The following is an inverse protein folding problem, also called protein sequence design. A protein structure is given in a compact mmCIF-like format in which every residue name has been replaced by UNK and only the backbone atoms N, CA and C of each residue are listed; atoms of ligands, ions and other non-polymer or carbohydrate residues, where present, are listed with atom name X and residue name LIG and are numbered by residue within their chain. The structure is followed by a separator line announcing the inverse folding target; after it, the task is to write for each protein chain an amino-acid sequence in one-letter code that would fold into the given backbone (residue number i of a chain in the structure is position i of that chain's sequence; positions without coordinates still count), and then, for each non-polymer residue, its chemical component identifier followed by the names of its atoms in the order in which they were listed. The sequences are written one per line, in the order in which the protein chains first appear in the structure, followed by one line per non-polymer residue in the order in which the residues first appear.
data_IF_437995580623
#
_entry.id   IF_437995580623
#
_cell.length_a   1.000
_cell.length_b   1.000
_cell.length_c   1.000
_cell.angle_alpha   90.00
_cell.angle_beta   90.00
_cell.angle_gamma   90.00
#
_symmetry.space_group_name_H-M   'P 1'
#
loop_
_entity.id
_entity.type
_entity.pdbx_description
1 polymer ?
#
# COMPACT_ATOMS: atom_id res chain seq x y z
N UNK A 1 -25.85 -0.03 -60.39
CA UNK A 1 -26.13 1.29 -60.30
C UNK A 1 -26.15 2.04 -59.24
N UNK A 2 -25.91 3.26 -59.32
CA UNK A 2 -26.14 4.37 -58.58
C UNK A 2 -26.80 4.88 -57.88
N UNK A 3 -26.38 5.36 -56.79
CA UNK A 3 -27.25 6.14 -55.87
C UNK A 3 -26.55 6.36 -54.26
N UNK A 4 -26.56 7.60 -53.57
CA UNK A 4 -26.19 8.73 -53.50
C UNK A 4 -25.96 9.40 -52.17
N UNK A 5 -24.70 10.05 -52.06
CA UNK A 5 -25.14 11.02 -50.60
C UNK A 5 -25.77 11.93 -50.78
N UNK A 6 -26.22 12.21 -49.54
CA UNK A 6 -26.20 13.74 -49.05
C UNK A 6 -25.09 14.09 -47.83
N UNK A 7 -24.24 14.51 -47.44
CA UNK A 7 -23.97 16.02 -47.67
C UNK A 7 -24.37 17.17 -47.22
N UNK A 8 -24.20 17.82 -46.01
CA UNK A 8 -25.01 18.69 -45.21
C UNK A 8 -23.78 19.75 -45.00
N UNK A 9 -23.83 20.72 -45.78
CA UNK A 9 -22.75 21.68 -45.98
C UNK A 9 -23.36 23.32 -44.32
N UNK A 10 -22.44 23.77 -43.91
CA UNK A 10 -21.76 25.07 -43.17
C UNK A 10 -22.89 26.34 -42.82
N UNK A 11 -22.87 26.76 -41.81
CA UNK A 11 -22.42 28.25 -41.62
C UNK A 11 -24.17 28.92 -41.17
N UNK A 12 -23.81 29.35 -39.63
CA UNK A 12 -23.86 30.74 -39.37
C UNK A 12 -23.33 31.68 -38.43
N UNK A 13 -22.19 32.34 -39.54
CA UNK A 13 -21.64 33.77 -38.84
C UNK A 13 -22.73 35.14 -38.58
N UNK A 14 -22.69 34.95 -37.46
CA UNK A 14 -23.24 35.89 -37.48
C UNK A 14 -21.91 37.60 -36.58
N UNK A 15 -21.43 38.62 -36.75
CA UNK A 15 -21.39 39.32 -36.71
C UNK A 15 -21.79 40.38 -36.04
N UNK A 16 -21.27 41.49 -35.16
CA UNK A 16 -22.15 42.62 -34.42
C UNK A 16 -20.89 43.40 -34.28
N UNK A 17 -20.95 44.53 -35.46
CA UNK A 17 -20.28 45.84 -34.97
C UNK A 17 -21.15 46.99 -34.69
N UNK A 18 -21.52 48.08 -33.94
CA UNK A 18 -20.57 48.99 -33.68
C UNK A 18 -21.52 49.70 -32.24
N UNK A 19 -21.38 50.78 -31.58
CA UNK A 19 -21.30 51.91 -31.31
C UNK A 19 -20.85 52.68 -29.86
N UNK A 20 -19.92 53.54 -30.35
CA UNK A 20 -19.45 54.28 -29.20
C UNK A 20 -20.48 55.20 -28.34
N UNK A 21 -20.45 55.63 -27.42
CA UNK A 21 -20.62 56.28 -26.61
C UNK A 21 -19.84 56.71 -25.13
N UNK A 22 -19.17 57.84 -25.07
CA UNK A 22 -18.53 58.45 -24.15
C UNK A 22 -19.22 59.20 -23.33
N UNK A 23 -19.67 58.97 -21.89
CA UNK A 23 -18.83 59.72 -20.56
C UNK A 23 -19.29 59.78 -19.53
N UNK A 24 -18.44 59.90 -18.94
CA UNK A 24 -18.42 60.89 -17.63
C UNK A 24 -19.26 60.05 -16.30
N UNK A 25 -18.22 59.72 -15.32
CA UNK A 25 -17.63 59.73 -13.83
C UNK A 25 -18.64 59.14 -12.39
N UNK A 26 -18.76 58.74 -11.94
CA UNK A 26 -18.38 58.67 -10.33
C UNK A 26 -18.49 57.53 -9.79
N UNK A 27 -17.52 57.59 -8.87
CA UNK A 27 -16.73 56.69 -8.23
C UNK A 27 -17.63 55.68 -7.32
N UNK A 28 -17.76 54.33 -7.38
CA UNK A 28 -18.47 53.77 -6.21
C UNK A 28 -17.40 52.19 -5.74
N UNK A 29 -15.90 52.15 -5.91
CA UNK A 29 -15.18 51.18 -5.59
C UNK A 29 -15.80 49.87 -4.98
N UNK A 30 -16.66 49.17 -5.44
CA UNK A 30 -17.34 47.89 -4.41
C UNK A 30 -15.76 47.03 -4.58
N UNK A 31 -15.21 47.35 -3.34
CA UNK A 31 -14.47 46.48 -2.94
C UNK A 31 -15.18 45.53 -2.66
N UNK A 32 -15.03 44.61 -3.40
CA UNK A 32 -15.71 43.06 -2.66
C UNK A 32 -14.61 42.55 -1.67
N UNK A 33 -14.88 43.32 -0.53
CA UNK A 33 -14.00 42.91 0.67
C UNK A 33 -14.45 41.39 0.50
N UNK A 34 -13.74 40.58 0.35
CA UNK A 34 -13.49 38.89 0.19
C UNK A 34 -13.23 38.24 1.90
N UNK A 35 -14.82 38.26 2.50
CA UNK A 35 -14.99 37.89 3.63
C UNK A 35 -13.86 36.56 3.48
N UNK A 36 -13.12 36.09 4.04
CA UNK A 36 -12.23 35.55 4.34
C UNK A 36 -12.96 35.23 5.29
N UNK A 37 -13.39 33.90 5.42
CA UNK A 37 -14.65 33.37 6.72
C UNK A 37 -12.89 32.98 7.96
N UNK A 38 -14.00 33.90 9.37
CA UNK A 38 -13.26 33.45 10.29
C UNK A 38 -13.04 32.23 10.80
N UNK A 39 -13.88 30.76 10.53
CA UNK A 39 -13.33 30.22 9.91
C UNK A 39 -12.11 29.06 9.93
N UNK A 40 -11.73 29.91 8.96
CA UNK A 40 -9.99 29.56 8.49
C UNK A 40 -8.80 30.09 9.30
N UNK A 41 -8.88 31.21 9.98
CA UNK A 41 -7.76 32.28 10.78
C UNK A 41 -8.16 30.83 11.86
N UNK A 42 -8.92 30.45 12.19
CA UNK A 42 -8.78 29.65 13.58
C UNK A 42 -8.08 27.68 12.95
N UNK A 43 -8.00 27.65 11.96
CA UNK A 43 -7.33 26.50 10.99
C UNK A 43 -5.90 26.53 11.45
N UNK A 44 -5.50 27.84 10.90
CA UNK A 44 -3.75 28.42 10.88
C UNK A 44 -3.46 28.44 12.20
N UNK A 45 -4.13 28.74 12.98
CA UNK A 45 -3.88 29.31 14.78
C UNK A 45 -3.62 27.81 15.52
N UNK A 46 -4.29 26.86 15.35
CA UNK A 46 -4.29 25.72 15.25
C UNK A 46 -3.01 24.88 14.67
N UNK A 47 -2.82 25.31 13.23
CA UNK A 47 -1.49 24.00 12.67
C UNK A 47 -0.49 24.39 13.82
N UNK A 48 0.21 22.56 13.78
CA UNK A 48 1.58 22.72 14.38
C UNK A 48 2.79 22.19 13.33
N UNK A 49 2.42 22.01 12.29
CA UNK A 49 3.28 21.50 11.81
C UNK A 49 3.35 22.40 9.81
N UNK A 50 4.04 22.04 9.01
CA UNK A 50 3.56 22.61 7.88
C UNK A 50 2.75 22.19 6.53
N UNK A 51 2.20 20.64 7.25
CA UNK A 51 1.55 19.76 6.23
C UNK A 51 0.27 20.13 7.39
N UNK A 52 0.21 20.29 8.49
CA UNK A 52 -1.32 21.19 9.14
C UNK A 52 -1.79 22.25 8.47
N UNK A 53 -0.44 23.18 8.04
CA UNK A 53 -0.46 24.29 7.44
C UNK A 53 -0.74 24.59 6.45
N UNK A 54 -0.52 23.60 5.82
CA UNK A 54 -0.87 23.07 4.51
C UNK A 54 -2.11 22.66 4.17
N UNK A 55 -2.56 21.87 5.12
CA UNK A 55 -3.63 21.59 5.32
C UNK A 55 -5.06 22.70 5.33
N UNK A 56 -4.76 23.28 6.11
CA UNK A 56 -5.68 24.28 6.35
C UNK A 56 -6.16 25.48 4.94
N UNK A 57 -4.43 25.53 4.30
CA UNK A 57 -4.87 25.92 2.65
C UNK A 57 -5.87 25.49 2.04
N UNK A 58 -5.56 24.40 1.83
CA UNK A 58 -6.42 23.57 1.71
C UNK A 58 -7.70 23.52 1.86
N UNK A 59 -8.30 23.50 3.07
CA UNK A 59 -9.55 23.60 3.71
C UNK A 59 -10.06 24.47 3.16
N UNK A 60 -9.86 25.79 3.38
CA UNK A 60 -10.51 27.41 3.11
C UNK A 60 -11.09 27.19 1.42
N UNK A 61 -10.63 25.82 0.62
CA UNK A 61 -10.68 25.69 -0.73
C UNK A 61 -11.85 24.89 -1.11
N UNK A 62 -12.64 25.16 -1.96
CA UNK A 62 -13.79 23.80 -2.85
C UNK A 62 -13.72 22.68 -2.71
N UNK A 63 -12.00 22.69 -2.81
CA UNK A 63 -11.55 20.92 -3.04
C UNK A 63 -11.01 20.32 -1.57
N UNK A 64 -11.24 21.27 -0.34
CA UNK A 64 -10.84 21.02 1.06
C UNK A 64 -11.99 20.78 1.84
N UNK A 65 -13.70 20.51 1.08
CA UNK A 65 -14.70 20.03 1.74
C UNK A 65 -15.00 18.75 1.72
N UNK A 66 -13.80 18.15 0.79
CA UNK A 66 -13.98 16.62 1.25
C UNK A 66 -12.63 15.92 2.12
N UNK A 67 -12.18 16.91 2.47
CA UNK A 67 -11.07 16.74 3.70
C UNK A 67 -11.87 16.27 5.00
N UNK A 68 -10.83 15.08 5.52
CA UNK A 68 -10.97 14.41 7.22
C UNK A 68 -11.09 16.12 8.03
N UNK A 69 -11.70 16.02 9.24
CA UNK A 69 -11.72 16.68 10.16
C UNK A 69 -9.82 17.00 10.29
N UNK A 70 -9.34 17.80 11.25
CA UNK A 70 -8.28 18.47 11.49
C UNK A 70 -7.50 17.68 12.29
N UNK A 71 -8.71 17.08 13.30
CA UNK A 71 -8.27 15.96 14.26
C UNK A 71 -8.00 14.62 13.95
N UNK A 72 -8.72 14.22 12.82
CA UNK A 72 -8.36 12.99 12.15
C UNK A 72 -7.60 12.53 11.14
N UNK A 73 -7.14 14.01 10.53
CA UNK A 73 -5.86 14.28 9.63
C UNK A 73 -4.81 14.31 10.42
N UNK A 74 -4.63 14.89 11.50
CA UNK A 74 -3.64 14.62 12.44
C UNK A 74 -3.45 13.23 13.43
N UNK A 75 -3.98 12.31 12.78
CA UNK A 75 -3.65 11.10 13.58
C UNK A 75 -2.76 10.23 13.00
N UNK A 76 -2.77 10.58 11.43
CA UNK A 76 -1.98 9.79 10.27
C UNK A 76 -0.40 10.38 10.24
N UNK A 77 0.32 9.89 9.90
CA UNK A 77 2.03 9.88 10.21
C UNK A 77 2.00 11.15 8.68
N UNK A 78 2.99 11.89 8.64
CA UNK A 78 3.51 12.56 7.69
C UNK A 78 3.23 12.56 6.23
N UNK A 79 3.60 11.20 5.91
CA UNK A 79 3.81 10.76 4.50
C UNK A 79 1.77 10.51 4.31
N UNK A 80 1.14 10.19 4.80
CA UNK A 80 -0.44 9.64 4.82
C UNK A 80 -0.77 11.37 5.57
N UNK A 81 -0.43 12.29 5.77
CA UNK A 81 -0.64 13.17 5.59
C UNK A 81 -0.74 14.38 4.08
N UNK A 82 0.28 13.90 4.05
CA UNK A 82 0.72 14.72 2.65
C UNK A 82 0.13 13.42 1.46
N UNK A 83 0.02 12.49 1.60
CA UNK A 83 -0.82 11.72 0.73
C UNK A 83 -2.03 12.23 0.59
N UNK A 84 -3.08 12.49 1.82
CA UNK A 84 -3.95 13.08 2.06
C UNK A 84 -4.55 14.18 1.42
N UNK A 85 -3.55 15.20 1.36
CA UNK A 85 -3.60 16.45 0.79
C UNK A 85 -3.03 16.66 -0.88
N UNK A 86 -2.38 15.67 -1.30
CA UNK A 86 -1.48 15.60 -2.88
C UNK A 86 -2.96 16.03 -3.79
N UNK A 87 -4.00 15.37 -3.72
CA UNK A 87 -4.87 15.42 -5.17
C UNK A 87 -5.60 16.53 -4.62
N UNK A 88 -6.03 17.17 -3.36
CA UNK A 88 -6.71 18.20 -3.08
C UNK A 88 -6.19 19.73 -3.19
N UNK A 89 -4.82 19.23 -2.85
CA UNK A 89 -3.69 20.99 -2.76
C UNK A 89 -3.47 20.74 -4.29
N UNK A 90 -3.00 20.11 -5.06
CA UNK A 90 -2.95 19.90 -6.61
C UNK A 90 -3.93 20.56 -7.11
N UNK A 91 -5.11 20.01 -6.75
CA UNK A 91 -6.38 21.00 -7.24
C UNK A 91 -6.12 22.66 -6.73
N UNK A 92 -6.35 23.27 -5.88
CA UNK A 92 -6.20 23.94 -4.93
C UNK A 92 -5.32 25.14 -5.21
N UNK A 93 -4.21 24.51 -6.16
CA UNK A 93 -2.86 25.33 -6.29
C UNK A 93 -1.89 25.61 -5.40
N UNK A 94 -2.34 24.70 -3.63
CA UNK A 94 -1.52 25.08 -2.50
C UNK A 94 -0.10 24.31 -2.87
N UNK A 95 0.74 24.27 -2.33
CA UNK A 95 2.14 23.35 -2.51
C UNK A 95 2.45 22.83 -1.12
N UNK A 96 2.49 21.91 -1.56
CA UNK A 96 2.90 20.70 0.31
C UNK A 96 4.33 20.71 0.07
N UNK A 97 4.78 21.05 1.73
CA UNK A 97 6.12 20.69 1.99
C UNK A 97 6.84 19.62 1.50
N UNK A 98 7.49 19.67 0.79
CA UNK A 98 8.32 18.48 0.27
C UNK A 98 9.24 17.62 1.13
N UNK A 99 9.44 16.58 1.67
CA UNK A 99 9.75 15.88 2.73
C UNK A 99 11.48 16.21 2.42
N UNK A 100 11.84 17.11 3.30
CA UNK A 100 13.44 17.42 3.35
C UNK A 100 13.81 16.33 3.62
N UNK A 101 14.88 15.21 3.39
CA UNK A 101 15.66 14.44 4.01
C UNK A 101 17.30 15.09 4.62
N UNK A 102 16.85 15.93 5.22
CA UNK A 102 18.44 16.11 6.18
C UNK A 102 18.26 15.72 7.63
N UNK A 103 19.15 15.47 8.48
CA UNK A 103 19.65 15.65 9.00
C UNK A 103 19.28 15.41 11.04
N UNK A 104 19.30 14.39 11.29
CA UNK A 104 19.35 13.90 12.83
C UNK A 104 20.77 12.98 12.83
N UNK A 105 21.21 13.52 14.08
CA UNK A 105 22.83 12.88 14.11
C UNK A 105 23.59 11.71 14.55
N UNK A 106 24.48 11.12 13.92
CA UNK A 106 25.08 9.66 14.03
C UNK A 106 26.10 10.17 14.58
N UNK A 107 26.86 10.04 15.66
CA UNK A 107 28.10 9.46 15.68
C UNK A 107 28.85 8.56 15.27
N UNK A 108 29.77 9.02 14.84
CA UNK A 108 30.63 7.56 14.33
C UNK A 108 31.84 6.90 15.00
N UNK A 109 31.69 6.14 14.90
CA UNK A 109 32.43 4.79 15.90
C UNK A 109 32.85 3.76 15.28
N UNK A 110 34.54 3.96 15.36
CA UNK A 110 34.99 2.83 14.03
C UNK A 110 35.63 1.53 14.66
N UNK A 111 35.98 0.83 13.52
CA UNK A 111 36.20 -0.62 13.37
C UNK A 111 37.29 -0.93 14.51
N UNK A 112 36.99 -2.80 14.80
CA UNK A 112 38.25 -3.27 14.88
C UNK A 112 37.98 -4.83 14.58
N UNK A 113 38.57 -5.41 14.11
CA UNK A 113 38.55 -6.93 13.09
C UNK A 113 39.13 -7.69 14.66
N UNK A 114 38.71 -8.52 14.71
CA UNK A 114 39.37 -10.03 15.06
C UNK A 114 38.77 -11.37 14.67
N UNK A 115 39.14 -11.96 12.84
CA UNK A 115 39.41 -12.97 12.59
C UNK A 115 39.92 -14.11 14.34
N UNK A 116 39.22 -15.23 14.30
CA UNK A 116 39.75 -16.30 15.35
C UNK A 116 38.63 -17.67 14.63
N UNK A 117 39.51 -18.56 13.45
CA UNK A 117 38.99 -19.82 12.99
C UNK A 117 39.11 -21.17 13.70
N UNK A 118 38.03 -22.27 13.58
CA UNK A 118 37.91 -23.22 13.37
C UNK A 118 38.37 -24.17 14.74
N UNK A 119 37.61 -25.41 15.22
CA UNK A 119 38.07 -26.78 15.34
C UNK A 119 36.76 -27.84 15.46
N UNK A 120 35.94 -28.61 14.30
CA UNK A 120 35.28 -29.30 15.36
C UNK A 120 35.98 -30.57 15.88
N UNK A 121 34.78 -31.63 16.59
CA UNK A 121 35.37 -32.46 16.70
C UNK A 121 34.29 -33.44 15.80
N UNK A 122 34.77 -34.77 14.65
CA UNK A 122 34.03 -35.66 14.49
C UNK A 122 34.23 -36.99 15.87
N UNK A 123 32.89 -37.24 14.92
CA UNK A 123 32.39 -38.86 15.14
C UNK A 123 32.48 -39.99 16.46
N UNK A 124 31.36 -40.70 17.12
CA UNK A 124 32.20 -41.84 16.88
C UNK A 124 30.48 -42.65 17.10
N UNK A 125 29.57 -43.66 16.52
CA UNK A 125 28.66 -44.56 16.56
C UNK A 125 28.80 -45.00 17.92
N UNK A 126 27.45 -45.33 18.70
CA UNK A 126 27.03 -46.44 18.54
C UNK A 126 25.44 -46.92 18.35
N UNK A 127 25.25 -47.58 17.75
CA UNK A 127 23.96 -48.46 17.59
C UNK A 127 22.82 -49.01 18.66
N UNK A 128 21.56 -48.71 18.50
CA UNK A 128 20.51 -49.43 19.21
C UNK A 128 19.38 -49.64 18.78
N UNK A 129 18.96 -50.41 18.57
CA UNK A 129 17.49 -50.95 17.91
C UNK A 129 16.89 -50.67 18.78
N UNK A 130 15.49 -49.95 19.56
CA UNK A 130 13.93 -49.73 19.63
C UNK A 130 13.33 -49.66 18.91
N UNK A 131 12.53 -49.85 18.44
CA UNK A 131 10.70 -50.14 17.66
C UNK A 131 10.41 -48.88 19.17
N UNK A 132 9.30 -48.22 18.09
CA UNK A 132 8.87 -47.24 18.30
C UNK A 132 6.80 -47.58 18.12
N UNK A 133 5.90 -47.99 19.65
CA UNK A 133 4.30 -48.46 19.43
C UNK A 133 3.85 -47.33 18.89
N UNK A 134 2.99 -47.86 18.39
CA UNK A 134 1.25 -47.32 17.95
C UNK A 134 1.09 -46.37 18.19
N UNK A 135 0.53 -45.12 17.56
CA UNK A 135 -0.04 -44.07 18.18
C UNK A 135 -1.62 -44.15 18.23
N UNK A 136 -1.99 -43.80 19.75
CA UNK A 136 -3.08 -43.67 20.12
C UNK A 136 -3.60 -42.28 20.52
N UNK A 137 -4.51 -41.86 20.29
CA UNK A 137 -5.17 -40.61 20.63
C UNK A 137 -4.90 -38.99 20.34
N UNK A 138 -5.54 -38.60 19.42
CA UNK A 138 -5.43 -37.01 19.50
C UNK A 138 -5.59 -36.74 19.95
N UNK A 139 -4.78 -35.34 20.50
CA UNK A 139 -5.20 -34.34 21.77
C UNK A 139 -6.08 -33.46 21.30
N UNK A 140 -6.66 -33.25 22.11
CA UNK A 140 -7.68 -31.93 21.49
C UNK A 140 -7.06 -30.60 21.19
N UNK A 141 -7.79 -29.85 20.32
CA UNK A 141 -7.38 -28.27 19.76
C UNK A 141 -6.90 -27.47 21.11
N UNK A 142 -5.57 -26.97 20.44
CA UNK A 142 -5.48 -26.34 21.66
C UNK A 142 -6.51 -25.03 21.53
N UNK A 143 -6.53 -24.35 22.92
CA UNK A 143 -7.86 -23.43 23.09
C UNK A 143 -7.31 -21.82 22.24
N UNK A 144 -8.16 -21.69 21.18
CA UNK A 144 -7.88 -20.32 20.56
C UNK A 144 -7.36 -19.47 21.19
N UNK A 145 -6.02 -18.85 21.51
CA UNK A 145 -5.11 -17.99 21.76
C UNK A 145 -5.87 -16.72 21.79
N UNK A 146 -5.72 -15.56 22.56
CA UNK A 146 -6.45 -14.32 22.08
C UNK A 146 -5.57 -13.51 21.41
N UNK A 147 -6.70 -13.40 20.44
CA UNK A 147 -6.39 -12.36 19.33
C UNK A 147 -5.35 -10.84 19.87
N UNK A 148 -4.30 -11.26 19.70
CA UNK A 148 -3.39 -9.43 19.42
C UNK A 148 -3.94 -8.88 19.06
N UNK A 149 -4.43 -7.80 19.37
CA UNK A 149 -4.52 -6.58 18.81
C UNK A 149 -4.00 -5.56 18.64
N UNK A 150 -3.24 -5.27 17.53
CA UNK A 150 -2.11 -4.52 17.49
C UNK A 150 -0.79 -4.74 17.30
N UNK A 151 -0.10 -4.39 16.71
CA UNK A 151 1.64 -4.35 16.06
C UNK A 151 2.32 -4.09 16.97
N UNK A 152 2.01 -3.07 17.72
CA UNK A 152 2.81 -2.37 18.63
C UNK A 152 3.26 -3.37 19.88
N UNK A 153 2.90 -4.42 20.36
CA UNK A 153 3.14 -5.37 21.23
C UNK A 153 4.30 -6.41 20.78
N UNK A 154 4.88 -6.18 19.33
CA UNK A 154 5.62 -6.84 18.65
C UNK A 154 6.97 -6.29 17.97
N UNK A 155 7.84 -7.44 18.42
CA UNK A 155 9.22 -7.15 18.12
C UNK A 155 9.96 -7.61 16.75
N UNK A 156 10.35 -6.27 16.23
CA UNK A 156 11.30 -6.63 14.78
C UNK A 156 12.58 -7.48 15.10
N UNK A 157 12.73 -8.17 14.64
CA UNK A 157 13.73 -9.27 14.34
C UNK A 157 14.83 -9.26 12.86
N UNK A 158 15.09 -8.47 11.75
CA UNK A 158 15.01 -8.68 10.75
C UNK A 158 14.24 -9.51 9.79
N UNK A 159 14.94 -11.28 9.97
CA UNK A 159 13.92 -11.84 9.53
C UNK A 159 13.11 -12.78 9.89
N UNK A 160 12.28 -12.25 11.33
CA UNK A 160 11.60 -12.77 12.35
C UNK A 160 11.17 -11.38 12.74
N UNK A 161 9.31 -11.73 13.62
CA UNK A 161 8.39 -10.63 14.31
C UNK A 161 7.91 -11.73 15.13
N UNK A 162 8.40 -11.33 16.37
CA UNK A 162 8.13 -11.64 17.80
C UNK A 162 6.58 -11.27 18.19
N UNK A 163 5.03 -11.52 18.28
CA UNK A 163 4.51 -11.26 18.66
C UNK A 163 3.82 -11.58 19.97
N UNK A 164 4.64 -11.64 21.41
CA UNK A 164 4.31 -12.35 22.72
C UNK A 164 5.11 -14.10 22.63
N UNK A 165 3.89 -14.90 22.38
CA UNK A 165 4.82 -16.31 21.91
C UNK A 165 4.61 -16.69 20.84
N UNK A 166 4.40 -16.13 19.68
CA UNK A 166 4.05 -16.67 18.15
C UNK A 166 5.35 -15.73 17.83
N UNK A 167 5.77 -16.48 16.55
CA UNK A 167 7.03 -16.10 16.15
C UNK A 167 6.36 -16.01 14.47
N UNK A 168 6.67 -15.15 13.50
CA UNK A 168 6.33 -15.01 12.27
C UNK A 168 8.20 -14.62 11.21
N UNK A 169 7.91 -15.61 10.38
CA UNK A 169 8.73 -15.68 9.38
C UNK A 169 9.11 -15.07 8.48
N UNK A 170 10.02 -14.06 8.06
CA UNK A 170 10.16 -13.10 6.88
C UNK A 170 9.79 -14.77 5.83
N UNK A 171 9.15 -14.30 4.54
CA UNK A 171 9.06 -15.19 3.38
C UNK A 171 9.78 -14.70 2.12
N UNK A 172 10.58 -15.49 1.58
CA UNK A 172 10.81 -15.61 0.64
C UNK A 172 10.55 -16.30 -0.87
N UNK A 173 11.26 -15.41 -1.59
CA UNK A 173 11.01 -16.82 -2.90
C UNK A 173 11.04 -17.77 -3.10
N UNK A 174 10.61 -18.96 -3.54
CA UNK A 174 10.70 -20.16 -3.26
C UNK A 174 11.43 -20.69 -4.72
N UNK A 175 12.17 -21.83 -4.95
CA UNK A 175 12.60 -22.51 -6.12
C UNK A 175 11.85 -23.35 -6.58
N UNK A 176 11.53 -23.96 -7.65
CA UNK A 176 10.33 -24.57 -8.24
C UNK A 176 10.43 -25.68 -7.57
N UNK A 177 11.44 -26.65 -7.29
CA UNK A 177 11.61 -27.81 -6.70
C UNK A 177 11.10 -28.14 -4.86
N UNK A 178 11.28 -26.47 -4.63
CA UNK A 178 10.08 -26.57 -3.65
C UNK A 178 8.78 -26.42 -3.10
N UNK A 179 7.89 -26.27 -4.19
CA UNK A 179 6.54 -26.38 -4.36
C UNK A 179 6.08 -27.55 -5.07
N UNK A 180 4.98 -27.83 -4.75
CA UNK A 180 3.98 -29.44 -5.11
C UNK A 180 3.48 -29.22 -6.58
N UNK A 181 3.41 -29.87 -7.73
CA UNK A 181 2.96 -29.30 -9.09
C UNK A 181 1.64 -28.82 -8.98
N UNK A 182 1.20 -28.87 -7.40
CA UNK A 182 -1.12 -28.47 -7.51
C UNK A 182 -0.67 -27.19 -7.64
N UNK A 183 0.31 -26.02 -7.28
CA UNK A 183 0.63 -25.01 -7.38
C UNK A 183 0.01 -24.31 -8.36
N UNK A 184 0.78 -25.03 -9.75
CA UNK A 184 0.50 -24.26 -11.25
C UNK A 184 -0.87 -25.00 -11.76
N UNK A 185 -1.54 -25.80 -10.72
CA UNK A 185 -3.01 -26.52 -11.21
C UNK A 185 -3.61 -25.61 -11.92
N UNK A 186 -4.94 -26.24 -12.29
CA UNK A 186 -5.83 -25.06 -13.38
C UNK A 186 -6.75 -24.91 -11.74
N UNK A 187 -7.00 -25.57 -10.73
CA UNK A 187 -7.68 -25.01 -9.18
C UNK A 187 -7.16 -24.16 -8.33
N UNK A 188 -5.74 -24.57 -8.76
CA UNK A 188 -5.09 -22.90 -7.72
C UNK A 188 -5.08 -21.08 -8.39
N UNK A 189 -6.57 -20.85 -8.61
CA UNK A 189 -6.79 -19.47 -9.14
C UNK A 189 -7.14 -18.41 -7.83
N UNK A 190 -7.05 -16.97 -8.51
CA UNK A 190 -7.08 -15.74 -7.89
C UNK A 190 -8.77 -15.72 -8.06
N UNK A 191 -9.41 -15.44 -7.18
CA UNK A 191 -10.58 -14.71 -7.47
C UNK A 191 -10.66 -13.97 -6.42
N UNK A 192 -11.55 -12.91 -6.33
CA UNK A 192 -11.64 -11.88 -5.18
C UNK A 192 -13.24 -11.70 -5.50
N UNK A 193 -13.99 -12.03 -4.29
CA UNK A 193 -15.50 -11.59 -3.78
C UNK A 193 -15.71 -10.00 -5.11
N UNK A 194 -17.02 -9.67 -4.84
CA UNK A 194 -16.99 -8.40 -5.45
C UNK A 194 -17.32 -7.40 -4.03
N UNK A 195 -17.26 -6.40 -4.65
CA UNK A 195 -17.42 -5.15 -3.46
C UNK A 195 -19.01 -4.84 -3.50
N UNK A 196 -19.24 -4.92 -2.06
CA UNK A 196 -20.51 -4.73 -1.70
C UNK A 196 -21.15 -3.54 -2.19
N UNK A 197 -22.12 -3.36 -2.46
CA UNK A 197 -23.27 -1.59 -2.42
C UNK A 197 -22.78 -1.54 -0.93
N UNK A 198 -22.30 0.54 -1.32
CA UNK A 198 -21.92 1.42 -0.58
C UNK A 198 -20.77 1.54 0.46
N UNK A 199 -19.82 0.09 0.07
CA UNK A 199 -18.78 -0.45 0.79
C UNK A 199 -17.94 1.00 0.19
N UNK A 200 -16.74 1.22 1.20
CA UNK A 200 -15.85 2.63 0.50
C UNK A 200 -14.93 1.69 0.38
N UNK A 201 -14.15 1.98 -1.49
CA UNK A 201 -13.21 1.38 -2.20
C UNK A 201 -11.93 0.60 -1.42
N UNK A 202 -11.26 1.80 -0.11
CA UNK A 202 -9.96 1.04 0.33
C UNK A 202 -10.52 0.00 1.36
N UNK A 203 -11.89 0.17 1.77
CA UNK A 203 -12.38 -0.72 3.00
C UNK A 203 -12.16 -2.66 2.00
N UNK A 204 -12.96 -2.17 0.83
CA UNK A 204 -12.63 -3.13 -0.18
C UNK A 204 -11.60 -3.89 -0.41
N UNK A 205 -10.63 -3.12 -1.06
CA UNK A 205 -9.41 -3.32 -1.03
C UNK A 205 -8.64 -3.67 0.06
N UNK A 206 -8.48 -3.16 1.33
CA UNK A 206 -8.01 -4.06 2.39
C UNK A 206 -8.37 -5.45 2.38
N UNK A 207 -10.16 -5.70 2.30
CA UNK A 207 -10.50 -7.14 3.11
C UNK A 207 -10.16 -8.30 1.45
N UNK A 208 -9.50 -7.97 0.47
CA UNK A 208 -9.38 -8.53 -0.52
C UNK A 208 -7.66 -8.80 -0.66
N UNK A 209 -6.83 -7.75 -0.18
CA UNK A 209 -5.61 -8.05 -0.53
C UNK A 209 -4.93 -8.77 0.64
N UNK A 210 -5.54 -9.47 1.61
CA UNK A 210 -5.07 -11.22 2.10
C UNK A 210 -4.85 -12.10 1.04
N UNK A 211 -5.77 -12.18 0.42
CA UNK A 211 -6.26 -13.24 -0.37
C UNK A 211 -4.81 -12.74 -1.72
N UNK A 212 -4.38 -11.58 -2.19
CA UNK A 212 -3.41 -11.72 -3.20
C UNK A 212 -2.04 -12.13 -2.52
N UNK A 213 -1.81 -11.88 -0.98
CA UNK A 213 -0.80 -11.67 -0.15
C UNK A 213 -0.83 -13.88 -0.45
N UNK A 214 -1.72 -14.41 0.05
CA UNK A 214 -2.38 -15.94 0.29
C UNK A 214 -1.75 -16.93 -1.09
N UNK A 215 -2.40 -16.37 -2.21
CA UNK A 215 -1.70 -16.65 -3.37
C UNK A 215 -0.58 -16.66 -4.23
N UNK A 216 0.16 -15.22 -3.23
CA UNK A 216 1.21 -15.03 -3.99
C UNK A 216 2.54 -16.53 -3.40
N UNK A 217 2.05 -16.19 -2.16
CA UNK A 217 2.79 -17.30 -1.49
C UNK A 217 2.76 -18.75 -1.60
N UNK A 218 1.99 -19.24 -1.89
CA UNK A 218 0.82 -20.35 -2.50
C UNK A 218 2.30 -20.87 -3.71
N UNK A 219 2.97 -19.69 -4.76
CA UNK A 219 2.93 -20.16 -6.10
C UNK A 219 4.80 -19.99 -5.62
N UNK A 220 4.79 -19.55 -3.87
CA UNK A 220 6.50 -18.88 -3.83
C UNK A 220 6.88 -18.21 -4.08
N UNK A 221 6.28 -16.70 -4.35
CA UNK A 221 6.65 -15.54 -4.03
C UNK A 221 6.63 -14.50 -3.30
N UNK A 222 6.78 -15.15 -1.98
CA UNK A 222 7.06 -13.95 -1.23
C UNK A 222 7.63 -12.76 -0.74
N UNK A 223 9.06 -12.70 -1.45
CA UNK A 223 9.99 -11.54 -1.99
C UNK A 223 9.28 -10.79 -3.16
N UNK A 224 8.27 -11.19 -3.96
CA UNK A 224 8.07 -10.56 -4.83
C UNK A 224 6.42 -10.18 -4.88
N UNK A 225 5.63 -9.81 -3.90
CA UNK A 225 4.48 -9.61 -3.62
C UNK A 225 4.74 -7.83 -3.32
N UNK A 226 3.26 -7.28 -3.94
CA UNK A 226 3.30 -5.60 -4.11
C UNK A 226 2.44 -5.27 -2.02
N UNK A 227 2.82 -3.86 -2.19
CA UNK A 227 2.59 -3.14 -0.75
C UNK A 227 0.74 -3.16 -1.02
N UNK A 228 0.16 -3.19 -0.23
CA UNK A 228 -1.40 -2.75 -0.23
C UNK A 228 -0.82 -1.31 -1.21
N UNK A 229 -0.50 -0.50 -0.97
CA UNK A 229 -0.28 1.25 -1.96
C UNK A 229 -0.36 0.26 -3.62
N UNK A 230 0.71 -0.50 -3.69
CA UNK A 230 0.54 -0.91 -4.80
C UNK A 230 -0.27 -1.37 -5.50
N UNK A 231 -1.13 -2.40 -4.60
CA UNK A 231 -2.55 -3.03 -5.35
C UNK A 231 -3.67 -2.13 -5.25
N UNK A 232 -3.75 -1.24 -4.26
CA UNK A 232 -4.29 0.05 -4.54
C UNK A 232 -4.36 0.68 -5.65
N UNK A 233 -3.44 1.26 -5.77
CA UNK A 233 -2.91 1.85 -7.36
C UNK A 233 -3.10 1.35 -8.66
N UNK A 234 -2.84 -0.10 -8.87
CA UNK A 234 -3.38 -0.87 -9.90
C UNK A 234 -4.88 -0.99 -9.92
N UNK A 235 -5.86 -1.03 -9.11
CA UNK A 235 -6.98 -0.92 -8.62
C UNK A 235 -7.65 0.23 -9.77
N UNK A 236 -7.09 1.57 -9.37
CA UNK A 236 -7.52 2.62 -9.47
C UNK A 236 -7.06 2.72 -11.05
N UNK A 237 -6.22 2.35 -11.21
CA UNK A 237 -5.50 2.26 -12.99
C UNK A 237 -6.02 1.62 -13.67
N UNK A 238 -6.83 0.40 -13.23
CA UNK A 238 -7.69 -0.46 -14.20
C UNK A 238 -9.13 0.48 -14.39
N UNK A 239 -9.67 0.91 -13.03
CA UNK A 239 -10.70 1.44 -13.13
C UNK A 239 -10.89 2.11 -14.26
N UNK A 240 -9.97 3.29 -14.42
CA UNK A 240 -9.82 4.75 -14.89
C UNK A 240 -9.61 4.12 -16.40
N UNK A 241 -8.55 3.06 -16.83
CA UNK A 241 -9.54 2.55 -17.92
C UNK A 241 -10.24 1.68 -18.69
N UNK A 242 -11.10 1.69 -17.37
CA UNK A 242 -12.64 0.83 -18.19
C UNK A 242 -12.16 -0.70 -17.73
N UNK A 243 -11.10 -0.94 -17.00
CA UNK A 243 -11.29 -2.58 -17.24
C UNK A 243 -11.87 -2.96 -16.04
N UNK A 244 -11.63 -4.81 -16.03
CA UNK A 244 -12.71 -5.21 -14.78
C UNK A 244 -11.18 -5.47 -14.04
N UNK A 245 -11.15 -4.94 -12.36
CA UNK A 245 -9.98 -4.94 -11.84
C UNK A 245 -10.07 -6.74 -11.69
N UNK A 246 -11.05 -7.64 -11.56
CA UNK A 246 -10.81 -8.87 -10.80
C UNK A 246 -10.60 -10.02 -11.83
N UNK A 247 -11.13 -9.84 -13.02
CA UNK A 247 -10.39 -10.44 -14.50
C UNK A 247 -8.70 -9.75 -15.07
N UNK A 248 -8.71 -8.75 -14.91
CA UNK A 248 -7.52 -8.76 -14.92
C UNK A 248 -6.10 -8.97 -13.84
N UNK A 249 -6.47 -8.78 -12.67
CA UNK A 249 -5.73 -9.67 -11.71
C UNK A 249 -5.54 -10.87 -11.58
N UNK A 250 -6.86 -11.66 -12.21
CA UNK A 250 -6.55 -12.99 -12.14
C UNK A 250 -6.06 -13.48 -13.48
N UNK A 251 -6.47 -12.56 -14.50
CA UNK A 251 -4.99 -12.94 -15.70
C UNK A 251 -3.46 -12.88 -15.60
N UNK A 252 -3.19 -11.59 -15.19
CA UNK A 252 -1.67 -11.31 -14.14
C UNK A 252 -1.37 -12.49 -13.15
N UNK A 253 -2.46 -13.32 -12.17
CA UNK A 253 -1.74 -13.74 -11.45
C UNK A 253 -1.34 -15.33 -12.48
N UNK A 254 -2.44 -15.85 -13.16
CA UNK A 254 -2.30 -16.82 -14.78
C UNK A 254 -1.02 -16.65 -14.88
N UNK A 255 -0.60 -15.53 -15.26
CA UNK A 255 0.41 -15.19 -16.18
C UNK A 255 1.82 -15.28 -15.27
N UNK A 256 1.67 -14.72 -14.21
CA UNK A 256 2.65 -15.13 -13.37
C UNK A 256 2.54 -16.97 -12.86
N UNK A 257 1.94 -17.56 -12.55
CA UNK A 257 1.88 -18.84 -12.28
C UNK A 257 2.60 -19.57 -14.02
N UNK A 258 2.19 -19.02 -14.68
CA UNK A 258 2.90 -19.90 -15.95
C UNK A 258 4.43 -19.86 -16.18
N UNK A 259 4.80 -18.88 -15.65
CA UNK A 259 6.42 -17.93 -15.83
C UNK A 259 6.65 -18.66 -14.88
N UNK A 260 6.15 -18.57 -13.56
CA UNK A 260 7.25 -19.23 -11.96
C UNK A 260 7.73 -21.05 -12.10
N UNK A 261 6.14 -21.69 -13.02
CA UNK A 261 6.51 -23.03 -13.52
C UNK A 261 7.75 -23.37 -14.31
N UNK A 262 8.13 -22.27 -15.15
CA UNK A 262 9.16 -22.84 -15.90
C UNK A 262 9.92 -21.75 -15.71
N UNK A 263 10.13 -21.19 -14.88
CA UNK A 263 11.21 -20.21 -14.73
C UNK A 263 11.97 -20.13 -13.03
N UNK A 264 13.38 -20.35 -12.51
CA UNK A 264 13.11 -20.17 -11.33
C UNK A 264 13.74 -18.41 -11.24
N UNK A 265 13.42 -18.18 -10.07
CA UNK A 265 13.48 -16.66 -9.62
C UNK A 265 14.72 -16.53 -8.56
N UNK A 266 15.16 -15.34 -8.05
CA UNK A 266 15.90 -15.38 -7.27
C UNK A 266 15.23 -14.98 -5.77
N UNK A 267 15.52 -15.91 -4.93
CA UNK A 267 15.20 -16.11 -3.36
C UNK A 267 14.96 -14.48 -2.61
N UNK A 268 16.18 -13.69 -2.97
CA UNK A 268 15.78 -12.65 -2.34
C UNK A 268 16.26 -11.42 -3.56
N UNK A 269 15.95 -10.39 -3.76
CA UNK A 269 16.39 -9.02 -4.82
C UNK A 269 16.65 -8.54 -3.70
N UNK A 270 17.11 -8.01 -2.87
CA UNK A 270 17.69 -7.29 -1.51
C UNK A 270 17.68 -7.78 0.28
N UNK A 271 18.73 -6.98 0.12
CA UNK A 271 19.13 -7.40 1.54
C UNK A 271 18.49 -6.35 2.69
N UNK A 272 17.83 -5.58 2.31
CA UNK A 272 16.76 -4.71 2.80
C UNK A 272 15.69 -5.54 4.11
N UNK A 273 15.64 -4.90 5.24
CA UNK A 273 14.47 -5.03 5.99
C UNK A 273 13.60 -3.74 6.52
N UNK A 274 12.66 -4.06 7.09
CA UNK A 274 11.56 -3.02 7.36
C UNK A 274 12.59 -2.25 8.39
N UNK A 275 12.80 -1.43 8.66
CA UNK A 275 13.43 -0.19 9.94
C UNK A 275 12.60 -0.27 11.14
N UNK A 276 11.29 0.00 11.00
CA UNK A 276 10.32 -0.08 12.27
C UNK A 276 8.89 -0.93 11.94
N UNK A 277 9.02 -1.41 13.77
CA UNK A 277 7.57 -2.17 13.61
C UNK A 277 6.77 -1.63 13.16
N UNK A 278 6.28 -0.14 13.46
CA UNK A 278 5.22 0.65 12.96
C UNK A 278 5.23 0.85 11.31
N UNK A 279 5.83 -0.07 10.52
CA UNK A 279 5.92 -0.39 9.45
C UNK A 279 4.98 -1.39 9.23
N UNK A 280 4.62 -2.09 10.13
CA UNK A 280 4.15 -3.33 10.06
C UNK A 280 2.96 -3.47 10.55
N UNK A 281 1.34 -4.50 9.76
CA UNK A 281 0.51 -4.73 10.20
C UNK A 281 -0.19 -6.22 9.97
N UNK A 282 -0.48 -6.48 11.06
CA UNK A 282 -1.61 -7.87 10.63
C UNK A 282 -2.24 -8.12 9.76
N UNK A 283 -2.33 -8.59 8.54
CA UNK A 283 -3.06 -9.07 7.64
C UNK A 283 -3.79 -10.16 8.02
N UNK A 284 -3.81 -11.41 8.48
CA UNK A 284 -4.30 -11.95 8.82
C UNK A 284 -4.02 -12.76 10.32
N UNK A 285 -4.76 -13.52 10.76
CA UNK A 285 -4.19 -13.94 12.08
C UNK A 285 -2.76 -14.76 12.01
N UNK A 286 -2.16 -15.28 11.36
CA UNK A 286 -1.10 -15.90 10.63
C UNK A 286 0.00 -14.81 9.72
N UNK A 287 -0.41 -13.84 9.11
CA UNK A 287 0.50 -13.03 8.29
C UNK A 287 0.45 -11.67 9.14
N UNK A 288 1.51 -11.33 8.50
CA UNK A 288 2.17 -9.50 9.16
C UNK A 288 2.82 -9.25 7.83
N UNK A 289 2.53 -8.41 7.78
CA UNK A 289 2.90 -7.78 6.09
C UNK A 289 3.58 -6.25 6.59
N UNK A 290 5.09 -5.61 6.28
CA UNK A 290 5.53 -4.84 6.43
C UNK A 290 5.53 -4.33 5.14
N UNK A 291 5.85 -2.72 5.00
CA UNK A 291 5.97 -2.19 3.75
C UNK A 291 6.56 -0.74 3.94
N UNK A 292 7.34 -0.07 2.73
CA UNK A 292 7.27 1.36 2.63
C UNK A 292 7.16 1.61 1.40
N UNK A 293 6.10 1.46 0.81
CA UNK A 293 5.51 1.68 -0.48
C UNK A 293 5.97 1.15 -1.57
N UNK A 294 7.69 1.10 -1.48
CA UNK A 294 8.49 0.66 -2.17
C UNK A 294 8.65 -1.13 -2.49
N UNK A 295 8.98 -1.49 -1.47
CA UNK A 295 8.94 -2.89 -0.76
C UNK A 295 8.00 -3.46 -0.11
N UNK A 296 7.73 -5.09 -0.09
CA UNK A 296 6.71 -5.87 0.93
C UNK A 296 7.65 -6.31 1.69
N UNK A 297 7.31 -6.82 2.43
CA UNK A 297 8.14 -7.79 3.45
C UNK A 297 7.03 -8.87 4.13
N UNK A 298 6.71 -9.79 3.77
CA UNK A 298 5.36 -11.16 4.11
C UNK A 298 6.30 -12.05 5.32
N UNK A 299 5.70 -11.46 6.14
CA UNK A 299 6.36 -12.19 7.17
C UNK A 299 5.09 -14.15 8.01
N UNK A 300 4.87 -14.94 7.94
CA UNK A 300 4.18 -15.71 8.18
C UNK A 300 4.58 -16.89 9.08
N UNK A 301 3.57 -17.02 10.11
CA UNK A 301 3.69 -18.21 10.92
C UNK A 301 4.08 -19.83 11.26
#
# INVERSE_FOLDING_TARGET
MTTQKPRWQTKICRKWQLADLLAFSIGASCTAISIATLADANCHALARTDLEAAYCDVRATPAGKKLPSLGDFRKNTPSMQRLILKKPAKKAGVEIPEQNADREHKPSGTAADKKLSIQEPNSNEAKTNKSPPTPTSRPSAPPARPSFSGIDRCSLLKNQIQCGYDYYLLRVNLQNDALTPAVFSAENRLSFPARNTGEAQLDFLSRIYPQYIEKMLAIGLGDSTMSLTRFAATYDAVEDAGGDFNTRFAEMYEMLKTEKSHNAIRTRYNQNYPQDITACQFLTSTIIVCDNVTQNWVYER
#
